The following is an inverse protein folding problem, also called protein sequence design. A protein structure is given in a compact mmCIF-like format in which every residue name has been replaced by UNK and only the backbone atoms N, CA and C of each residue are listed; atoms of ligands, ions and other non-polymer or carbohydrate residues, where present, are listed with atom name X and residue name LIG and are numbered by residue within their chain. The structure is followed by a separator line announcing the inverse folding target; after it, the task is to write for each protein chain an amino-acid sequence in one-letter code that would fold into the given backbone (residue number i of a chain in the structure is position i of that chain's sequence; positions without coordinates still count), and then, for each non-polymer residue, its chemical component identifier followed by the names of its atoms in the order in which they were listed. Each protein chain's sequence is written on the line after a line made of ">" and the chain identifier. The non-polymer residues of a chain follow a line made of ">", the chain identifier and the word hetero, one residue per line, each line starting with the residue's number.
data_IF_034123700888
#
_entry.id   IF_034123700888
#
_cell.length_a   1.000
_cell.length_b   1.000
_cell.length_c   1.000
_cell.angle_alpha   90.00
_cell.angle_beta   90.00
_cell.angle_gamma   90.00
#
_symmetry.space_group_name_H-M   'P 1'
#
loop_
_entity.id
_entity.type
_entity.pdbx_description
1 polymer ?
#
# COMPACT_ATOMS: atom_id res chain seq x y z
N UNK A 1 -12.54 -15.49 24.46
CA UNK A 1 -14.00 -15.94 25.44
C UNK A 1 -14.74 -15.85 24.22
N UNK A 2 -16.00 -17.02 24.50
CA UNK A 2 -17.07 -17.43 23.40
C UNK A 2 -18.17 -17.06 24.36
N UNK A 3 -19.06 -16.07 24.00
CA UNK A 3 -20.05 -15.54 24.69
C UNK A 3 -21.75 -15.81 23.70
N UNK A 4 -22.15 -15.73 23.82
CA UNK A 4 -23.60 -15.89 23.00
C UNK A 4 -23.12 -15.30 21.77
N UNK A 5 -23.24 -16.44 20.79
CA UNK A 5 -22.95 -16.21 19.08
C UNK A 5 -22.05 -14.87 18.78
N UNK A 6 -21.59 -14.30 19.67
CA UNK A 6 -20.36 -12.96 19.31
C UNK A 6 -19.31 -13.46 19.30
N UNK A 7 -18.87 -12.95 17.98
CA UNK A 7 -17.69 -13.54 18.05
C UNK A 7 -17.06 -11.95 17.63
N UNK A 8 -16.19 -11.96 19.06
CA UNK A 8 -15.22 -10.85 18.98
C UNK A 8 -13.90 -11.16 19.32
N UNK A 9 -12.57 -10.47 17.95
CA UNK A 9 -11.39 -10.27 18.42
C UNK A 9 -10.29 -9.27 18.95
N UNK A 10 -10.05 -9.33 20.02
CA UNK A 10 -8.96 -8.23 20.53
C UNK A 10 -8.69 -7.65 19.12
N UNK A 11 -8.81 -6.07 19.08
CA UNK A 11 -8.35 -5.29 17.66
C UNK A 11 -6.97 -4.62 18.72
N UNK A 12 -5.56 -4.80 18.57
CA UNK A 12 -4.56 -3.80 18.64
C UNK A 12 -4.26 -2.34 18.23
N UNK A 13 -4.45 -1.94 19.80
CA UNK A 13 -4.49 -0.36 19.82
C UNK A 13 -3.29 0.41 19.20
N UNK A 14 -2.07 -0.38 19.46
CA UNK A 14 -0.47 -0.14 19.09
C UNK A 14 -0.46 -0.24 17.51
N UNK A 15 -0.04 0.48 16.53
CA UNK A 15 0.43 0.31 15.37
C UNK A 15 1.59 -0.30 15.10
N UNK A 16 2.52 -0.76 15.80
CA UNK A 16 3.78 -0.99 15.62
C UNK A 16 3.53 -3.01 15.91
N UNK A 17 3.04 -2.97 16.81
CA UNK A 17 2.42 -4.57 17.15
C UNK A 17 1.55 -4.84 16.14
N UNK A 18 0.57 -4.45 15.29
CA UNK A 18 -0.53 -4.37 14.51
C UNK A 18 0.43 -4.97 12.85
N UNK A 19 1.40 -3.85 12.75
CA UNK A 19 1.75 -3.97 11.66
C UNK A 19 3.42 -4.69 11.74
N UNK A 20 3.82 -5.14 12.49
CA UNK A 20 4.90 -5.20 12.38
C UNK A 20 5.86 -6.88 11.53
N UNK A 21 4.76 -7.69 11.44
CA UNK A 21 5.04 -9.04 10.34
C UNK A 21 4.75 -8.13 8.67
N UNK A 22 4.14 -7.12 8.64
CA UNK A 22 4.16 -6.28 7.42
C UNK A 22 5.33 -5.43 7.11
N UNK A 23 5.74 -4.89 8.39
CA UNK A 23 7.17 -4.74 7.74
C UNK A 23 8.25 -5.27 7.89
N UNK A 24 8.44 -6.19 8.55
CA UNK A 24 9.74 -7.58 8.43
C UNK A 24 9.71 -8.51 7.14
N UNK A 25 8.42 -9.20 7.05
CA UNK A 25 8.14 -9.53 5.82
C UNK A 25 8.75 -9.25 3.91
N UNK A 26 8.15 -7.71 4.05
CA UNK A 26 8.63 -7.61 2.69
C UNK A 26 9.87 -6.95 2.72
N UNK A 27 10.88 -6.40 3.77
CA UNK A 27 12.34 -5.95 3.78
C UNK A 27 12.71 -7.29 3.56
N UNK A 28 12.90 -8.69 4.25
CA UNK A 28 13.24 -9.35 4.18
C UNK A 28 13.27 -9.93 3.26
N UNK A 29 12.03 -9.86 2.55
CA UNK A 29 11.83 -10.59 1.14
C UNK A 29 12.64 -9.90 -0.20
N UNK A 30 12.82 -8.34 0.11
CA UNK A 30 13.84 -7.80 -0.69
C UNK A 30 15.17 -7.65 -0.28
N UNK A 31 15.65 -8.25 0.77
CA UNK A 31 17.32 -8.22 0.78
C UNK A 31 17.66 -9.61 0.09
N UNK A 32 16.77 -10.93 0.71
CA UNK A 32 16.72 -12.17 -0.23
C UNK A 32 16.87 -12.15 -1.85
N UNK A 33 16.19 -11.52 -2.61
CA UNK A 33 16.04 -11.40 -3.95
C UNK A 33 16.97 -10.47 -4.08
N UNK A 34 17.00 -9.71 -3.74
CA UNK A 34 18.88 -8.50 -3.85
C UNK A 34 19.81 -9.48 -3.89
N UNK A 35 19.99 -9.96 -2.86
CA UNK A 35 21.68 -10.91 -2.54
C UNK A 35 21.18 -12.06 -4.03
N UNK A 36 20.48 -12.44 -3.84
CA UNK A 36 20.10 -13.79 -5.27
C UNK A 36 20.36 -12.98 -6.57
N UNK A 37 20.33 -11.67 -6.88
CA UNK A 37 20.57 -10.94 -7.77
C UNK A 37 19.06 -10.71 -8.92
N UNK A 38 17.98 -11.45 -7.69
CA UNK A 38 16.71 -11.27 -8.76
C UNK A 38 15.63 -10.22 -8.76
N UNK A 39 15.04 -9.58 -9.84
CA UNK A 39 14.46 -7.90 -9.13
C UNK A 39 13.43 -8.42 -8.26
N UNK A 40 13.12 -7.76 -7.62
CA UNK A 40 12.51 -7.21 -6.45
C UNK A 40 11.36 -7.31 -6.57
N UNK A 41 10.09 -8.12 -6.11
CA UNK A 41 8.89 -8.59 -6.09
C UNK A 41 8.13 -7.37 -5.56
N UNK A 42 8.24 -6.59 -4.75
CA UNK A 42 7.55 -5.56 -3.63
C UNK A 42 6.87 -4.40 -4.61
N UNK A 43 6.32 -3.66 -3.78
CA UNK A 43 5.98 -2.50 -4.52
C UNK A 43 7.26 -1.17 -5.60
N UNK A 44 6.45 -0.94 -7.11
CA UNK A 44 7.74 -0.44 -6.81
C UNK A 44 7.31 1.02 -7.28
N UNK A 45 8.73 1.77 -8.06
CA UNK A 45 8.38 3.45 -8.00
C UNK A 45 6.93 4.24 -8.93
N UNK A 46 6.35 3.26 -9.85
CA UNK A 46 5.19 3.65 -9.90
C UNK A 46 4.34 3.31 -9.01
N UNK A 47 4.17 2.43 -8.18
CA UNK A 47 3.59 2.40 -6.74
C UNK A 47 3.20 3.78 -6.28
N UNK A 48 5.08 4.18 -5.60
CA UNK A 48 4.85 5.42 -5.24
C UNK A 48 4.75 6.38 -6.03
N UNK A 49 4.19 6.48 -6.93
CA UNK A 49 3.99 7.82 -7.99
C UNK A 49 2.48 7.55 -7.60
N UNK A 50 1.31 6.67 -8.11
CA UNK A 50 0.13 6.49 -8.12
C UNK A 50 -0.49 6.95 -6.49
N UNK A 51 0.60 7.00 -5.66
CA UNK A 51 -0.15 7.10 -4.47
C UNK A 51 0.29 8.23 -4.19
N UNK A 52 1.10 8.65 -4.00
CA UNK A 52 1.28 10.82 -4.52
C UNK A 52 0.11 11.53 -5.20
N UNK A 53 -0.02 10.79 -6.53
CA UNK A 53 -1.16 11.90 -7.28
C UNK A 53 -2.60 11.47 -6.66
N UNK A 54 -2.67 10.17 -5.86
CA UNK A 54 -4.51 10.08 -5.35
C UNK A 54 -4.37 10.64 -3.99
N UNK A 55 -3.32 10.86 -2.85
CA UNK A 55 -2.84 11.72 -1.70
C UNK A 55 -2.96 13.15 -2.71
N UNK A 56 -2.84 14.08 -3.44
CA UNK A 56 -2.61 15.03 -3.17
C UNK A 56 -4.36 15.67 -3.95
N UNK A 57 -4.60 14.85 -4.97
CA UNK A 57 -5.92 14.58 -4.99
C UNK A 57 -7.27 14.91 -4.19
N UNK A 58 -6.63 13.76 -3.08
CA UNK A 58 -7.50 13.34 -2.30
C UNK A 58 -8.00 15.00 -1.01
N UNK A 59 -6.38 15.32 -0.57
CA UNK A 59 -6.18 16.83 -0.04
C UNK A 59 -7.09 17.73 -0.76
N UNK A 60 -6.44 17.44 -1.84
CA UNK A 60 -7.56 18.80 -2.78
C UNK A 60 -8.72 18.90 -2.82
N UNK A 61 -9.52 17.67 -2.67
CA UNK A 61 -11.06 17.20 -2.86
C UNK A 61 -11.37 17.74 -1.02
N UNK A 62 -11.03 18.18 -0.38
CA UNK A 62 -11.35 18.38 1.09
C UNK A 62 -12.10 19.46 1.22
N UNK A 63 -11.92 20.59 0.38
CA UNK A 63 -12.12 21.84 0.26
C UNK A 63 -13.90 22.17 -0.47
N UNK A 64 -13.61 21.58 -1.60
CA UNK A 64 -14.91 22.16 -2.96
C UNK A 64 -15.93 21.44 -2.65
N UNK A 65 -16.10 20.55 -1.95
CA UNK A 65 -17.32 20.00 -1.57
C UNK A 65 -18.25 18.90 -2.86
N UNK A 66 -16.92 19.04 -4.47
CA UNK A 66 -17.19 18.21 -5.56
C UNK A 66 -15.96 17.67 -5.53
N UNK A 67 -16.19 16.48 -6.78
CA UNK A 67 -15.68 15.33 -7.35
C UNK A 67 -14.25 16.13 -8.12
N UNK A 68 -13.18 15.43 -7.50
CA UNK A 68 -12.22 15.80 -8.47
C UNK A 68 -11.49 15.05 -8.72
N UNK A 69 -10.64 14.62 -10.25
CA UNK A 69 -10.48 13.68 -10.83
C UNK A 69 -9.11 13.51 -10.78
N UNK A 70 -8.48 12.62 -10.48
CA UNK A 70 -6.85 11.90 -10.03
C UNK A 70 -5.67 12.65 -11.47
N UNK A 71 -6.56 12.14 -12.11
CA UNK A 71 -5.25 12.53 -13.66
C UNK A 71 -4.71 11.45 -13.77
N UNK A 72 -4.77 10.15 -13.20
CA UNK A 72 -3.69 8.99 -13.11
C UNK A 72 -3.37 8.95 -14.50
N UNK A 73 -1.95 8.89 -14.56
CA UNK A 73 -1.26 8.53 -15.84
C UNK A 73 -1.98 6.45 -15.82
N UNK A 74 -1.99 6.04 -17.23
CA UNK A 74 -1.63 4.33 -16.99
C UNK A 74 -0.06 4.48 -16.75
N UNK A 75 -0.15 2.73 -16.04
CA UNK A 75 0.61 2.28 -15.44
C UNK A 75 2.07 2.11 -17.09
N UNK A 76 3.07 2.27 -17.11
CA UNK A 76 3.85 1.71 -18.06
C UNK A 76 4.83 0.66 -18.30
N UNK A 77 4.75 0.28 -19.49
CA UNK A 77 5.21 -1.38 -19.46
C UNK A 77 6.13 -1.31 -18.91
N UNK A 78 7.38 -0.57 -18.93
CA UNK A 78 8.20 -0.78 -17.57
C UNK A 78 7.81 -1.76 -16.51
N UNK A 79 7.15 -0.56 -15.26
CA UNK A 79 6.08 -1.74 -14.66
C UNK A 79 5.17 -2.47 -14.71
N UNK A 80 5.14 -3.33 -15.23
CA UNK A 80 3.92 -4.13 -15.97
C UNK A 80 2.76 -3.93 -16.33
N UNK A 81 2.42 -2.35 -16.87
CA UNK A 81 1.45 -1.98 -17.15
C UNK A 81 1.28 -1.92 -18.91
N UNK A 82 -0.05 -1.38 -19.03
CA UNK A 82 -0.18 -1.25 -20.71
C UNK A 82 1.13 -0.17 -21.27
N UNK A 83 1.13 -0.90 -22.96
CA UNK A 83 1.98 0.40 -23.56
C UNK A 83 1.76 1.63 -23.84
#
# INVERSE_FOLDING_TARGET
>A
MRACGQHGTEVPTDRVGRFAKAFDTPLRAWMAESVAGQEPTGPSAWDGCAATVVTGTTVEALEPGRFVPTGLKPRSAFYGGAA
#
